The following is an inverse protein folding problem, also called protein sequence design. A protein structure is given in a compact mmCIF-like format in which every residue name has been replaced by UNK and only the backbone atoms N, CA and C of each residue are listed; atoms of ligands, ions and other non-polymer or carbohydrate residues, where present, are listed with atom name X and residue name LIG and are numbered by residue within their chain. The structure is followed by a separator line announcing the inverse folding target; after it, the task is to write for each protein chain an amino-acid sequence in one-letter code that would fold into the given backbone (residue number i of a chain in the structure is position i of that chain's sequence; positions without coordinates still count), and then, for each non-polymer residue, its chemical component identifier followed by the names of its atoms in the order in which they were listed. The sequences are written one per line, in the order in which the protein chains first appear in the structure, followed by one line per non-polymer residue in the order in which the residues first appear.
data_IF_461605044409
#
_entry.id   IF_461605044409
#
_cell.length_a   1.000
_cell.length_b   1.000
_cell.length_c   1.000
_cell.angle_alpha   90.00
_cell.angle_beta   90.00
_cell.angle_gamma   90.00
#
_symmetry.space_group_name_H-M   'P 1'
#
loop_
_entity.id
_entity.type
_entity.pdbx_description
1 polymer ?
#
# COMPACT_ATOMS: atom_id res chain seq x y z
N UNK A 1 10.79 -10.20 -10.42
CA UNK A 1 9.66 -10.66 -11.27
C UNK A 1 9.63 -11.55 -12.58
N UNK A 2 9.06 -12.49 -13.06
CA UNK A 2 8.99 -12.79 -14.53
C UNK A 2 8.35 -11.88 -15.29
N UNK A 3 8.48 -11.33 -15.90
CA UNK A 3 7.73 -10.20 -16.88
C UNK A 3 6.54 -11.23 -17.70
N UNK A 4 6.90 -12.65 -18.31
CA UNK A 4 5.68 -13.35 -18.72
C UNK A 4 4.29 -13.34 -17.42
N UNK A 5 4.60 -13.93 -16.36
CA UNK A 5 3.96 -13.88 -15.35
C UNK A 5 2.74 -12.28 -15.06
N UNK A 6 3.21 -11.72 -15.54
CA UNK A 6 2.67 -9.99 -15.38
C UNK A 6 2.12 -9.69 -16.41
N UNK A 7 2.67 -10.24 -17.64
CA UNK A 7 1.67 -10.48 -19.19
C UNK A 7 0.35 -11.38 -18.70
N UNK A 8 0.52 -12.85 -18.57
CA UNK A 8 -0.56 -13.32 -18.08
C UNK A 8 -1.87 -12.06 -16.87
N UNK A 9 -1.33 -12.26 -15.83
CA UNK A 9 -1.92 -10.92 -14.53
C UNK A 9 -2.72 -10.10 -15.30
N UNK A 10 -2.01 -8.80 -16.48
CA UNK A 10 -2.62 -8.20 -16.79
C UNK A 10 -4.08 -8.56 -17.83
N UNK A 11 -3.72 -9.51 -18.59
CA UNK A 11 -4.82 -10.40 -19.47
C UNK A 11 -5.67 -10.70 -18.78
N UNK A 12 -5.83 -11.10 -17.50
CA UNK A 12 -6.66 -12.11 -16.75
C UNK A 12 -7.45 -10.76 -16.08
N UNK A 13 -6.65 -9.68 -15.32
CA UNK A 13 -7.45 -8.55 -15.03
C UNK A 13 -8.38 -7.33 -16.07
N UNK A 14 -7.32 -7.28 -17.30
CA UNK A 14 -8.36 -6.95 -18.39
C UNK A 14 -9.71 -7.60 -18.37
N UNK A 15 -9.47 -8.61 -18.47
CA UNK A 15 -10.61 -9.72 -19.47
C UNK A 15 -11.57 -9.90 -17.94
N UNK A 16 -11.56 -9.41 -16.88
CA UNK A 16 -12.16 -9.36 -15.52
C UNK A 16 -12.95 -7.83 -15.83
N UNK A 17 -11.92 -6.73 -15.81
CA UNK A 17 -13.03 -5.75 -15.88
C UNK A 17 -14.11 -5.34 -17.51
N UNK A 18 -13.15 -6.06 -18.15
CA UNK A 18 -14.15 -6.16 -19.61
C UNK A 18 -15.70 -6.64 -19.16
N UNK A 19 -15.64 -7.43 -18.15
CA UNK A 19 -17.06 -8.21 -18.10
C UNK A 19 -17.66 -7.33 -17.03
N UNK A 20 -16.67 -6.94 -15.94
CA UNK A 20 -17.69 -5.71 -14.92
C UNK A 20 -16.71 -4.90 -14.70
N UNK A 21 -17.03 -3.66 -15.94
CA UNK A 21 -16.19 -2.40 -15.80
C UNK A 21 -15.79 -1.59 -14.52
N UNK A 22 -17.15 -1.93 -13.71
CA UNK A 22 -17.15 -1.19 -12.20
C UNK A 22 -16.51 -1.98 -11.31
N UNK A 23 -15.83 -3.13 -11.55
CA UNK A 23 -15.31 -4.22 -10.40
C UNK A 23 -13.80 -3.25 -10.11
N UNK A 24 -13.98 -3.02 -8.95
CA UNK A 24 -12.83 -1.81 -8.38
C UNK A 24 -11.44 -2.71 -7.79
N UNK A 25 -11.58 -3.72 -7.60
CA UNK A 25 -10.35 -4.70 -7.13
C UNK A 25 -9.68 -5.31 -8.19
N UNK A 26 -10.52 -5.49 -9.55
CA UNK A 26 -9.83 -5.93 -10.58
C UNK A 26 -9.10 -4.91 -11.16
N UNK A 27 -8.99 -3.17 -11.45
CA UNK A 27 -9.12 -2.16 -11.41
C UNK A 27 -7.72 -1.97 -10.71
N UNK A 28 -7.62 -1.85 -9.74
CA UNK A 28 -6.63 -1.69 -8.77
C UNK A 28 -5.84 -2.68 -9.05
N UNK A 29 -5.88 -4.25 -9.00
CA UNK A 29 -4.43 -5.39 -9.75
C UNK A 29 -4.40 -4.69 -10.77
N UNK A 30 -4.94 -4.31 -11.70
CA UNK A 30 -4.81 -4.13 -13.21
C UNK A 30 -3.80 -2.69 -13.10
N UNK A 31 -3.85 -1.93 -12.03
CA UNK A 31 -2.80 -0.65 -12.11
C UNK A 31 -1.38 -0.89 -11.29
N UNK A 32 -1.53 -1.76 -10.61
CA UNK A 32 -0.26 -2.55 -9.74
C UNK A 32 0.71 -3.34 -11.45
N UNK A 33 -0.02 -3.95 -12.11
CA UNK A 33 0.75 -5.06 -12.71
C UNK A 33 1.07 -3.78 -13.93
N UNK A 34 0.34 -2.90 -14.63
CA UNK A 34 0.99 -2.00 -15.15
C UNK A 34 1.59 -0.82 -14.75
N UNK A 35 2.11 -0.60 -13.12
CA UNK A 35 3.16 0.31 -12.82
C UNK A 35 4.44 -0.94 -12.99
N UNK A 36 4.67 -2.17 -12.56
CA UNK A 36 5.17 -2.98 -12.97
C UNK A 36 6.00 -3.44 -14.01
N UNK A 37 4.91 -3.27 -14.85
CA UNK A 37 5.41 -3.31 -16.23
C UNK A 37 5.86 -1.83 -16.85
N UNK A 38 5.89 -0.93 -15.93
CA UNK A 38 6.78 0.74 -16.69
C UNK A 38 5.52 1.61 -17.35
N UNK A 39 3.93 0.90 -17.16
CA UNK A 39 3.09 1.58 -17.70
C UNK A 39 2.79 2.23 -17.01
N UNK A 40 3.57 3.89 -16.12
CA UNK A 40 2.96 4.77 -15.24
C UNK A 40 2.14 5.22 -15.37
N UNK A 41 1.88 5.89 -16.68
CA UNK A 41 0.53 6.84 -16.93
C UNK A 41 -0.60 5.83 -16.96
N UNK A 42 -0.92 4.89 -17.14
CA UNK A 42 -2.22 3.99 -16.82
C UNK A 42 -2.13 3.69 -16.14
N UNK A 43 -1.63 3.20 -15.24
CA UNK A 43 -1.73 2.88 -13.51
C UNK A 43 -1.78 4.03 -13.11
N UNK A 44 -1.34 5.03 -13.05
CA UNK A 44 -1.87 6.64 -12.09
C UNK A 44 -2.68 7.14 -12.69
N UNK A 45 -3.93 7.31 -14.38
CA UNK A 45 -4.95 7.29 -14.43
C UNK A 45 -6.15 6.60 -13.77
N UNK A 46 -5.67 5.60 -14.01
CA UNK A 46 -6.52 4.23 -13.40
C UNK A 46 -6.52 4.72 -11.84
N UNK A 47 -5.92 4.63 -11.17
CA UNK A 47 -5.63 4.66 -9.48
C UNK A 47 -6.07 6.01 -9.37
N UNK A 48 -6.00 7.00 -9.85
CA UNK A 48 -6.76 8.83 -9.60
C UNK A 48 -8.08 8.29 -9.78
N UNK A 49 -8.90 7.34 -10.60
CA UNK A 49 -10.47 7.32 -10.80
C UNK A 49 -10.74 6.30 -9.43
N UNK A 50 -10.00 5.31 -9.08
CA UNK A 50 -10.33 4.42 -8.09
C UNK A 50 -10.21 5.10 -6.50
N UNK A 51 -9.50 6.32 -6.16
CA UNK A 51 -8.78 6.69 -5.06
C UNK A 51 -10.10 7.76 -4.94
N UNK A 52 -10.36 8.74 -6.03
CA UNK A 52 -11.46 9.13 -5.59
C UNK A 52 -13.31 8.67 -5.40
N UNK A 53 -13.81 7.57 -6.32
CA UNK A 53 -14.66 6.87 -6.29
C UNK A 53 -14.48 5.81 -5.81
N UNK A 54 -13.65 5.56 -5.04
CA UNK A 54 -14.29 4.26 -3.40
C UNK A 54 -13.78 4.99 -2.13
N UNK A 55 -13.69 4.40 -0.93
CA UNK A 55 -13.48 5.09 -0.06
C UNK A 55 -12.48 3.87 0.68
N UNK A 56 -11.77 2.69 -0.14
CA UNK A 56 -11.08 2.21 0.56
C UNK A 56 -9.57 2.70 -0.14
N UNK A 57 -8.70 2.87 0.83
CA UNK A 57 -7.31 3.59 0.95
C UNK A 57 -6.70 3.05 0.64
N UNK A 58 -6.77 1.56 0.22
CA UNK A 58 -5.16 1.34 -0.52
C UNK A 58 -5.05 1.63 -2.19
N UNK A 59 -5.74 1.97 -2.66
CA UNK A 59 -6.12 3.03 -4.42
C UNK A 59 -5.12 4.22 -4.06
N UNK A 60 -5.35 4.64 -2.89
CA UNK A 60 -4.61 6.04 -2.41
C UNK A 60 -2.95 6.22 -2.40
N UNK A 61 -3.28 4.87 -1.24
CA UNK A 61 -1.56 4.18 -0.69
C UNK A 61 -0.93 3.83 -2.18
N UNK A 62 -1.47 3.21 -3.02
CA UNK A 62 -0.89 3.01 -4.26
C UNK A 62 -0.23 4.19 -4.80
N UNK A 63 -1.40 5.17 -5.02
CA UNK A 63 -1.54 6.22 -6.10
C UNK A 63 0.18 7.26 -5.59
N UNK A 64 0.03 7.44 -4.02
CA UNK A 64 0.58 8.03 -3.51
C UNK A 64 2.18 7.41 -3.92
N UNK A 65 2.33 6.42 -3.73
CA UNK A 65 3.62 5.60 -3.45
C UNK A 65 4.33 5.67 -5.31
N UNK A 66 3.36 5.38 -6.34
CA UNK A 66 4.16 5.56 -7.69
C UNK A 66 4.69 6.96 -7.61
N UNK A 67 3.32 7.82 -7.44
CA UNK A 67 3.59 9.16 -7.46
C UNK A 67 5.10 10.06 -6.29
N UNK A 68 5.50 9.14 -5.46
CA UNK A 68 6.30 9.28 -5.02
C UNK A 68 7.45 8.77 -5.61
N UNK A 69 8.05 8.01 -5.92
CA UNK A 69 8.66 7.24 -6.80
C UNK A 69 8.95 8.10 -8.32
N UNK A 70 8.17 8.71 -8.32
CA UNK A 70 8.50 9.16 -9.83
C UNK A 70 8.99 11.30 -9.56
N UNK A 71 8.95 11.41 -7.85
CA UNK A 71 9.38 12.59 -7.19
C UNK A 71 8.17 13.50 -7.50
N UNK A 72 6.82 13.86 -7.83
CA UNK A 72 6.03 14.39 -8.39
C UNK A 72 5.17 14.65 -6.40
N UNK A 73 5.52 15.93 -6.41
CA UNK A 73 4.97 16.54 -4.93
C UNK A 73 3.85 16.01 -4.43
N UNK A 74 2.70 15.56 -5.53
CA UNK A 74 1.16 15.50 -5.03
C UNK A 74 0.84 14.04 -4.63
N UNK A 75 2.03 13.35 -4.18
CA UNK A 75 2.17 11.94 -3.37
C UNK A 75 1.94 12.41 -2.07
N UNK A 76 1.86 13.66 -1.43
CA UNK A 76 1.59 14.04 -0.31
C UNK A 76 0.29 14.08 0.26
N UNK A 77 -0.54 14.47 -0.72
CA UNK A 77 -1.91 15.07 -0.84
C UNK A 77 -3.03 12.97 -0.47
N UNK A 78 -2.31 12.26 -1.57
CA UNK A 78 -2.87 10.90 -1.55
C UNK A 78 -2.03 10.52 -0.66
N UNK A 79 -1.04 10.52 -0.07
CA UNK A 79 -0.82 9.63 1.37
C UNK A 79 -1.58 10.19 2.61
N UNK A 80 -1.75 11.72 2.45
CA UNK A 80 -2.64 11.79 3.49
C UNK A 80 -4.03 11.48 3.53
N UNK A 81 -4.90 11.32 2.40
CA UNK A 81 -6.03 10.80 2.24
C UNK A 81 -6.47 9.69 2.88
N UNK A 82 -4.80 8.88 2.93
CA UNK A 82 -4.39 7.22 2.85
C UNK A 82 -4.71 7.03 4.14
N UNK A 83 -3.71 8.04 4.96
CA UNK A 83 -3.39 7.91 6.20
C UNK A 83 -4.92 8.04 7.25
N UNK A 84 -5.46 8.95 6.60
CA UNK A 84 -6.77 9.48 7.56
C UNK A 84 -7.90 8.31 7.51
N UNK A 85 -7.54 8.00 6.12
CA UNK A 85 -8.89 6.23 6.25
C UNK A 85 -8.07 5.03 6.80
N UNK A 86 -7.44 4.68 6.97
CA UNK A 86 -6.53 3.62 7.44
C UNK A 86 -6.59 3.54 8.77
N UNK A 87 -6.71 5.06 9.16
CA UNK A 87 -6.52 5.39 11.14
C UNK A 87 -8.24 5.26 11.13
N UNK A 88 -8.89 5.75 10.66
CA UNK A 88 -10.46 5.43 11.01
C UNK A 88 -10.76 4.07 10.93
N UNK A 89 -10.70 3.12 9.71
CA UNK A 89 -10.61 1.84 9.55
C UNK A 89 -10.06 0.75 10.64
N UNK A 90 -9.04 1.21 11.07
CA UNK A 90 -8.37 0.66 12.36
C UNK A 90 -8.76 0.43 13.83
N UNK A 91 -9.42 2.38 13.89
CA UNK A 91 -9.86 2.13 14.74
C UNK A 91 -11.33 1.48 14.80
N UNK A 92 -12.20 1.20 13.97
CA UNK A 92 -13.33 0.85 14.09
C UNK A 92 -13.42 -1.02 14.01
N UNK A 93 -12.08 -1.57 12.79
CA UNK A 93 -11.87 -2.88 12.48
C UNK A 93 -10.70 -3.36 12.54
N UNK A 94 -9.87 -3.08 14.35
CA UNK A 94 -8.55 -3.50 13.87
C UNK A 94 -8.23 -4.74 13.12
N UNK A 95 -9.27 -5.79 13.34
CA UNK A 95 -8.94 -7.02 13.15
C UNK A 95 -8.75 -7.14 11.39
N UNK A 96 -9.98 -6.46 10.65
CA UNK A 96 -9.56 -6.24 9.34
C UNK A 96 -8.63 -5.75 8.80
N UNK A 97 -8.19 -4.47 8.97
CA UNK A 97 -7.12 -3.53 8.67
C UNK A 97 -5.60 -3.30 9.11
N UNK A 98 -5.41 -3.88 10.14
CA UNK A 98 -4.60 -3.80 11.12
C UNK A 98 -3.11 -4.10 10.43
N UNK A 99 -3.32 -5.13 9.42
CA UNK A 99 -2.20 -5.49 8.53
C UNK A 99 -2.04 -4.70 7.25
N UNK A 100 -3.05 -4.43 6.64
CA UNK A 100 -3.16 -3.24 5.65
C UNK A 100 -2.02 -1.99 5.69
N UNK A 101 -2.72 -1.23 7.05
CA UNK A 101 -2.57 -0.33 7.40
C UNK A 101 -1.09 -0.42 8.26
N UNK A 102 -0.57 -1.24 8.21
CA UNK A 102 1.01 -1.17 8.85
C UNK A 102 1.86 -1.52 7.39
N UNK A 103 1.37 -2.35 6.47
CA UNK A 103 1.80 -2.23 4.95
C UNK A 103 1.92 -0.91 4.70
N UNK A 104 0.70 0.05 4.75
CA UNK A 104 1.12 1.27 4.45
C UNK A 104 2.18 2.50 5.01
N UNK A 105 2.10 2.34 6.74
CA UNK A 105 3.34 3.03 7.23
C UNK A 105 4.33 2.27 7.41
N UNK A 106 5.28 1.00 6.72
CA UNK A 106 5.62 0.67 5.89
C UNK A 106 6.37 1.07 4.84
N UNK A 107 5.73 1.28 3.43
CA UNK A 107 5.43 1.94 2.82
C UNK A 107 5.45 3.43 2.17
N UNK A 108 4.14 3.99 1.70
CA UNK A 108 3.92 5.28 1.76
C UNK A 108 3.83 6.38 2.80
N UNK A 109 3.43 5.57 3.84
CA UNK A 109 3.17 6.58 4.81
C UNK A 109 4.95 6.68 5.52
N UNK A 110 5.29 5.98 5.40
CA UNK A 110 7.06 6.71 6.07
C UNK A 110 7.21 6.50 7.36
N UNK A 111 6.22 5.58 8.67
CA UNK A 111 6.56 5.76 9.54
C UNK A 111 6.60 4.55 10.64
N UNK A 112 8.01 4.13 10.43
CA UNK A 112 7.86 2.71 10.85
C UNK A 112 7.15 2.44 12.21
N UNK A 113 7.32 3.10 13.44
CA UNK A 113 6.75 3.51 14.67
C UNK A 113 5.39 2.99 14.40
N UNK A 114 4.75 3.45 13.92
CA UNK A 114 3.33 3.23 13.67
C UNK A 114 3.18 1.88 12.62
N UNK A 115 4.13 1.51 11.82
CA UNK A 115 3.76 0.44 11.41
C UNK A 115 4.02 -0.72 12.15
N UNK A 116 5.44 -0.26 13.06
CA UNK A 116 5.47 -1.50 14.57
C UNK A 116 4.17 -2.29 15.40
N UNK A 117 4.00 -0.74 15.78
CA UNK A 117 2.63 -0.63 16.92
C UNK A 117 1.47 -1.75 16.05
N UNK A 118 1.15 -1.39 14.85
CA UNK A 118 -0.08 -1.89 13.96
C UNK A 118 0.11 -3.31 13.43
N UNK A 119 1.62 -3.75 13.17
CA UNK A 119 2.19 -5.45 12.90
C UNK A 119 2.01 -6.01 14.26
N UNK A 120 2.47 -5.62 15.63
CA UNK A 120 2.17 -5.96 16.80
C UNK A 120 0.56 -6.31 17.18
N UNK A 121 -0.22 -5.32 16.79
CA UNK A 121 -1.68 -5.70 16.76
C UNK A 121 -2.37 -6.73 16.46
N UNK A 122 -1.75 -6.44 14.87
CA UNK A 122 -1.97 -7.83 13.98
C UNK A 122 -1.78 -9.36 14.05
N UNK A 123 -0.52 -9.50 14.81
CA UNK A 123 0.27 -10.49 15.78
C UNK A 123 -1.02 -11.30 16.75
N UNK A 124 -0.99 -10.05 17.72
CA UNK A 124 -2.38 -10.60 18.80
C UNK A 124 -3.61 -10.81 18.21
N UNK A 125 -3.96 -10.19 16.99
CA UNK A 125 -4.79 -10.57 16.64
C UNK A 125 -5.05 -12.07 15.67
N UNK A 126 -4.12 -12.33 15.16
CA UNK A 126 -3.43 -13.10 13.80
C UNK A 126 -2.24 -14.09 14.02
N UNK A 127 -2.41 -15.15 14.37
CA UNK A 127 -1.00 -15.97 14.63
C UNK A 127 -0.65 -16.44 13.42
N UNK A 128 -0.40 -15.93 12.27
CA UNK A 128 -0.07 -16.27 10.86
C UNK A 128 1.18 -16.06 10.69
N UNK A 129 1.59 -17.16 9.99
CA UNK A 129 3.47 -16.58 9.15
C UNK A 129 3.37 -14.87 8.76
N UNK A 130 2.58 -14.79 7.73
CA UNK A 130 2.19 -13.37 6.90
C UNK A 130 2.35 -12.42 8.14
N UNK A 131 1.69 -12.51 9.33
CA UNK A 131 1.57 -11.53 10.33
C UNK A 131 3.35 -11.79 10.95
N UNK A 132 3.68 -12.37 11.63
CA UNK A 132 5.26 -12.40 12.23
C UNK A 132 6.22 -12.41 10.81
N UNK A 133 6.18 -12.14 9.54
CA UNK A 133 6.68 -11.82 8.79
C UNK A 133 7.00 -10.00 8.33
N UNK A 134 5.20 -9.97 8.22
CA UNK A 134 4.87 -7.93 8.49
C UNK A 134 5.48 -7.71 9.59
N UNK A 135 5.74 -8.15 11.15
CA UNK A 135 6.31 -7.60 12.08
C UNK A 135 7.55 -7.83 12.16
N UNK A 136 8.27 -8.74 11.82
CA UNK A 136 10.20 -8.65 11.46
C UNK A 136 10.33 -7.82 10.34
N UNK A 137 9.54 -7.26 9.54
CA UNK A 137 9.94 -6.17 9.03
C UNK A 137 9.70 -4.83 9.24
N UNK A 138 8.42 -4.72 10.05
CA UNK A 138 8.42 -3.22 10.87
C UNK A 138 9.42 -3.06 11.68
N UNK A 139 10.29 -3.95 12.87
CA UNK A 139 11.30 -3.59 13.65
C UNK A 139 12.25 -3.43 12.61
N UNK A 140 12.27 -4.39 12.02
CA UNK A 140 13.81 -3.85 10.89
C UNK A 140 13.90 -2.54 10.05
N UNK A 141 12.96 -2.09 9.61
CA UNK A 141 12.32 -0.41 9.68
C UNK A 141 12.65 0.40 10.53
N UNK A 142 12.46 -0.22 11.79
CA UNK A 142 12.37 0.78 13.30
C UNK A 142 13.64 0.90 13.77
N UNK A 143 14.34 -0.31 13.81
CA UNK A 143 15.88 -0.18 14.07
C UNK A 143 16.54 0.40 13.28
N UNK A 144 16.79 0.73 11.25
CA UNK A 144 17.07 1.44 10.79
C UNK A 144 16.92 3.15 11.34
N UNK A 145 15.70 3.41 11.76
CA UNK A 145 15.44 4.82 11.84
C UNK A 145 15.85 5.45 12.96
N UNK A 146 15.74 4.44 13.95
CA UNK A 146 16.91 4.49 15.42
C UNK A 146 18.37 4.36 15.27
N UNK A 147 19.34 4.10 14.63
CA UNK A 147 20.49 4.28 14.05
C UNK A 147 20.80 5.30 13.48
N UNK A 148 20.26 5.46 12.52
CA UNK A 148 20.14 7.42 12.35
C UNK A 148 19.92 7.84 12.97
N UNK A 149 19.04 8.11 13.18
CA UNK A 149 18.71 9.66 14.77
C UNK A 149 20.20 9.71 15.73
N UNK A 150 20.77 8.44 16.21
CA UNK A 150 21.79 7.63 16.77
C UNK A 150 23.15 8.84 16.56
N UNK A 151 23.47 8.61 14.57
CA UNK A 151 24.42 8.79 14.39
C UNK A 151 24.16 10.20 13.87
N UNK A 152 23.10 11.12 13.85
CA UNK A 152 23.10 12.54 13.81
C UNK A 152 23.23 13.63 14.84
N UNK A 153 23.23 12.85 16.02
CA UNK A 153 23.60 13.44 17.28
C UNK A 153 25.34 13.34 17.39
N UNK A 154 25.92 12.73 16.74
CA UNK A 154 27.59 12.68 17.14
C UNK A 154 28.69 13.78 15.93
#
# INVERSE_FOLDING_TARGET
MNKGRLDNARISFDAARRRVPAYAPAQGHLAEVEAELGQTESALARLRLLAVSSDDPDYASQLARILRDAGCSQFRHWCGLAAARYDDLVASHPEAFADHAAEFWLGAGANPDKALQLARMNVEIRKTSRAYDLLARAVAANEVVGAKVMKSHE
#
